data_IF_296326095860
#
_entry.id   IF_296326095860
#
_cell.length_a   1.000
_cell.length_b   1.000
_cell.length_c   1.000
_cell.angle_alpha   90.00
_cell.angle_beta   90.00
_cell.angle_gamma   90.00
#
_symmetry.space_group_name_H-M   'P 1'
#
loop_
_entity.id
_entity.type
_entity.pdbx_description
1 polymer ?
#
# COMPACT_ATOMS: atom_id res chain seq x y z
N UNK A 1 -5.66 38.76 -27.74
CA UNK A 1 -7.03 39.96 -26.97
C UNK A 1 -7.81 38.97 -26.70
N UNK A 2 -8.15 38.37 -25.63
CA UNK A 2 -9.01 37.54 -25.00
C UNK A 2 -10.33 38.75 -24.91
N UNK A 3 -11.63 38.20 -25.04
CA UNK A 3 -12.66 39.10 -24.66
C UNK A 3 -13.08 38.73 -23.51
N UNK A 4 -13.16 39.54 -22.55
CA UNK A 4 -13.96 39.09 -21.25
C UNK A 4 -15.52 39.74 -21.62
N UNK A 5 -16.56 38.37 -21.59
CA UNK A 5 -17.38 38.09 -22.51
C UNK A 5 -18.42 38.59 -21.03
N UNK A 6 -18.49 38.49 -20.21
CA UNK A 6 -18.93 39.25 -18.85
C UNK A 6 -19.04 40.30 -18.71
N UNK A 7 -17.93 41.36 -19.04
CA UNK A 7 -18.20 42.64 -18.78
C UNK A 7 -18.69 42.99 -19.96
N UNK A 8 -18.48 42.61 -21.28
CA UNK A 8 -19.62 43.06 -22.83
C UNK A 8 -20.76 42.66 -22.34
N UNK A 9 -21.58 41.67 -21.70
CA UNK A 9 -23.13 41.43 -21.44
C UNK A 9 -22.94 42.45 -20.35
N UNK A 10 -22.95 42.28 -19.18
CA UNK A 10 -23.04 43.38 -18.12
C UNK A 10 -23.10 45.39 -19.28
N UNK A 11 -22.29 45.33 -20.13
CA UNK A 11 -21.54 46.50 -20.62
C UNK A 11 -23.24 47.01 -21.92
N UNK A 12 -23.43 45.73 -22.79
CA UNK A 12 -24.75 45.69 -23.08
C UNK A 12 -25.90 45.71 -22.61
N UNK A 13 -26.06 45.32 -20.93
CA UNK A 13 -27.19 45.38 -20.48
C UNK A 13 -27.42 47.25 -20.31
N UNK A 14 -26.22 47.73 -19.74
CA UNK A 14 -26.04 48.89 -19.28
C UNK A 14 -26.61 49.72 -20.66
N UNK A 15 -26.33 49.57 -21.28
CA UNK A 15 -26.43 50.17 -22.70
C UNK A 15 -28.14 50.22 -23.34
N UNK A 16 -28.40 48.76 -23.06
CA UNK A 16 -30.03 48.81 -23.48
C UNK A 16 -31.01 49.56 -22.04
N UNK A 17 -30.17 49.55 -21.28
CA UNK A 17 -31.58 50.38 -19.91
C UNK A 17 -31.18 51.90 -20.37
N UNK A 18 -30.44 52.40 -20.72
CA UNK A 18 -29.72 53.56 -21.25
C UNK A 18 -31.44 54.35 -21.98
N UNK A 19 -31.02 53.79 -23.18
CA UNK A 19 -32.19 53.79 -24.56
C UNK A 19 -33.68 53.98 -23.65
N UNK A 20 -34.11 53.31 -22.69
CA UNK A 20 -35.32 53.12 -22.31
C UNK A 20 -35.51 54.19 -21.17
N UNK A 21 -34.65 54.93 -20.46
CA UNK A 21 -35.21 55.25 -19.17
C UNK A 21 -35.62 56.33 -18.36
N UNK A 22 -36.30 57.00 -18.31
CA UNK A 22 -37.11 58.24 -17.97
C UNK A 22 -36.89 59.27 -18.25
N UNK A 23 -35.65 59.99 -17.46
CA UNK A 23 -34.56 61.06 -17.56
C UNK A 23 -34.17 61.11 -19.03
N UNK A 24 -34.21 60.72 -19.98
CA UNK A 24 -33.45 60.34 -21.08
C UNK A 24 -34.12 61.34 -21.85
N UNK A 25 -33.76 62.95 -22.79
CA UNK A 25 -34.27 63.37 -23.91
C UNK A 25 -34.36 63.16 -25.02
N UNK A 26 -34.22 61.56 -25.14
CA UNK A 26 -34.09 60.85 -26.61
C UNK A 26 -35.35 59.92 -26.52
N UNK A 27 -35.95 59.70 -27.90
CA UNK A 27 -37.04 58.65 -28.11
C UNK A 27 -36.38 57.45 -27.65
N UNK A 28 -37.37 56.36 -26.89
CA UNK A 28 -37.13 55.17 -26.65
C UNK A 28 -36.75 54.19 -28.46
N UNK A 29 -35.78 53.93 -28.45
CA UNK A 29 -35.32 53.46 -29.75
C UNK A 29 -35.58 51.77 -29.36
N UNK A 30 -36.66 50.96 -29.46
CA UNK A 30 -37.01 49.72 -29.58
C UNK A 30 -35.98 48.98 -30.42
N UNK A 31 -35.78 48.95 -31.37
CA UNK A 31 -34.47 48.43 -32.32
C UNK A 31 -33.23 48.33 -31.86
N UNK A 32 -32.93 49.48 -31.04
CA UNK A 32 -31.22 49.85 -30.67
C UNK A 32 -31.23 48.91 -29.13
N UNK A 33 -32.96 49.08 -28.18
CA UNK A 33 -33.00 48.25 -27.31
C UNK A 33 -33.17 46.72 -27.70
N UNK A 34 -33.17 46.11 -28.23
CA UNK A 34 -33.72 44.78 -28.96
C UNK A 34 -32.16 44.01 -29.30
N UNK A 35 -31.36 44.50 -29.93
CA UNK A 35 -30.05 44.75 -30.44
C UNK A 35 -29.01 44.51 -29.20
N UNK A 36 -29.51 45.73 -28.37
CA UNK A 36 -28.49 45.41 -27.15
C UNK A 36 -28.81 44.36 -26.00
N UNK A 37 -30.19 44.36 -26.39
CA UNK A 37 -30.67 42.78 -25.29
C UNK A 37 -29.98 41.47 -25.99
N UNK A 38 -29.98 40.99 -27.06
CA UNK A 38 -29.37 39.65 -27.39
C UNK A 38 -28.30 40.18 -27.58
N UNK A 39 -27.43 41.04 -28.02
CA UNK A 39 -25.42 41.26 -27.61
C UNK A 39 -25.51 40.25 -26.60
N UNK A 40 -25.85 40.97 -25.09
CA UNK A 40 -26.17 40.79 -24.19
C UNK A 40 -26.37 39.28 -23.67
N UNK A 41 -27.10 38.43 -23.90
CA UNK A 41 -27.44 37.37 -24.29
C UNK A 41 -26.85 36.11 -25.00
N UNK A 42 -26.18 36.82 -26.01
CA UNK A 42 -25.20 36.10 -26.50
C UNK A 42 -23.53 35.97 -25.81
N UNK A 43 -23.39 37.41 -25.16
CA UNK A 43 -21.85 37.50 -24.26
C UNK A 43 -22.36 36.69 -23.02
N UNK A 44 -23.39 36.84 -22.64
CA UNK A 44 -23.78 35.94 -21.19
C UNK A 44 -23.46 34.23 -21.16
N UNK A 45 -24.26 33.90 -22.43
CA UNK A 45 -24.10 32.38 -22.59
C UNK A 45 -22.57 32.27 -23.07
N UNK A 46 -21.81 33.06 -23.53
CA UNK A 46 -20.43 32.84 -23.87
C UNK A 46 -19.49 32.85 -22.85
N UNK A 47 -19.80 34.05 -21.88
CA UNK A 47 -19.16 33.35 -20.66
C UNK A 47 -19.22 32.22 -19.62
N UNK A 48 -20.45 32.11 -19.63
CA UNK A 48 -20.93 30.64 -19.05
C UNK A 48 -20.49 29.45 -19.49
N UNK A 49 -20.50 29.18 -20.74
CA UNK A 49 -19.65 28.00 -21.86
C UNK A 49 -18.23 28.07 -21.16
N UNK A 50 -17.32 29.43 -20.99
CA UNK A 50 -16.14 29.42 -20.83
C UNK A 50 -16.21 29.33 -18.80
N UNK A 51 -16.94 29.60 -18.62
CA UNK A 51 -16.27 29.21 -17.04
C UNK A 51 -16.78 27.62 -17.06
N UNK A 52 -17.96 27.24 -18.07
CA UNK A 52 -18.15 25.69 -17.37
C UNK A 52 -16.55 25.20 -18.38
N UNK A 53 -15.94 25.05 -19.21
CA UNK A 53 -15.05 24.95 -19.85
C UNK A 53 -13.73 25.02 -18.88
N UNK A 54 -13.32 26.31 -18.22
CA UNK A 54 -12.82 26.35 -17.55
C UNK A 54 -12.52 25.25 -15.96
N UNK A 55 -14.15 25.10 -15.95
CA UNK A 55 -14.40 24.46 -14.36
C UNK A 55 -13.68 22.73 -14.89
N UNK A 56 -14.27 22.68 -15.83
CA UNK A 56 -14.40 21.07 -16.88
C UNK A 56 -12.45 21.07 -16.57
N UNK A 57 -11.66 21.90 -17.57
CA UNK A 57 -10.52 21.80 -17.21
C UNK A 57 -9.48 21.64 -15.96
N UNK A 58 -9.67 22.00 -14.87
CA UNK A 58 -10.01 22.39 -13.78
C UNK A 58 -9.88 20.70 -13.35
N UNK A 59 -11.35 20.24 -13.32
CA UNK A 59 -11.49 18.97 -12.86
C UNK A 59 -10.62 17.65 -13.48
N UNK A 60 -10.34 17.90 -14.74
CA UNK A 60 -9.56 16.99 -15.77
C UNK A 60 -8.00 17.13 -15.17
N UNK A 61 -7.42 18.54 -14.80
CA UNK A 61 -6.23 18.42 -13.64
C UNK A 61 -5.94 17.83 -12.80
N UNK A 62 -7.39 17.39 -11.65
CA UNK A 62 -7.29 17.10 -10.96
C UNK A 62 -7.20 15.50 -10.91
N UNK A 63 -8.27 15.32 -11.47
CA UNK A 63 -8.01 13.49 -12.12
C UNK A 63 -6.90 13.02 -12.60
N UNK A 64 -6.05 13.94 -13.65
CA UNK A 64 -4.64 13.58 -13.63
C UNK A 64 -4.00 13.50 -12.90
N UNK A 65 -4.15 14.39 -11.98
CA UNK A 65 -2.96 14.74 -10.52
C UNK A 65 -3.83 13.32 -9.59
N UNK A 66 -4.72 12.77 -9.29
CA UNK A 66 -5.06 11.46 -8.65
C UNK A 66 -4.92 10.79 -9.09
N UNK A 67 -4.96 10.67 -10.57
CA UNK A 67 -4.60 9.32 -11.06
C UNK A 67 -3.12 9.15 -10.56
N UNK A 68 -2.15 9.98 -10.63
CA UNK A 68 -0.40 9.88 -10.63
C UNK A 68 -0.44 9.71 -9.27
N UNK A 69 -1.20 10.21 -8.54
CA UNK A 69 -0.84 10.02 -7.28
C UNK A 69 -1.41 8.97 -6.50
N UNK A 70 -2.27 8.15 -7.14
CA UNK A 70 -2.70 6.78 -6.86
C UNK A 70 -1.44 5.58 -7.89
N UNK A 71 -1.24 6.11 -8.24
CA UNK A 71 0.32 5.52 -9.48
C UNK A 71 1.26 5.41 -8.64
N UNK A 72 1.89 6.63 -8.07
CA UNK A 72 3.07 6.48 -7.21
C UNK A 72 2.70 6.16 -5.69
N UNK A 73 1.65 6.08 -4.99
CA UNK A 73 1.32 5.03 -3.68
C UNK A 73 1.52 4.11 -4.07
N UNK A 74 0.62 3.10 -5.19
CA UNK A 74 1.00 1.80 -5.71
C UNK A 74 2.41 1.17 -5.64
N UNK A 75 3.10 2.03 -6.43
CA UNK A 75 4.88 1.83 -6.44
C UNK A 75 5.10 1.80 -5.21
N UNK A 76 5.41 2.61 -4.70
CA UNK A 76 5.72 2.94 -2.97
C UNK A 76 5.47 1.48 -2.45
N UNK A 77 3.95 1.13 -2.33
CA UNK A 77 3.63 0.00 -1.63
C UNK A 77 4.16 -0.95 -2.28
N UNK A 78 4.31 -1.52 -3.38
CA UNK A 78 5.31 -2.29 -3.97
C UNK A 78 6.67 -2.69 -3.85
N UNK A 79 7.45 -1.34 -4.04
CA UNK A 79 8.50 -1.28 -3.55
C UNK A 79 9.01 -1.65 -2.02
N UNK A 80 7.90 -1.26 -1.59
CA UNK A 80 8.16 -1.68 0.43
C UNK A 80 7.42 -3.02 0.51
N UNK A 81 6.78 -3.93 -0.32
CA UNK A 81 6.92 -4.97 -0.24
C UNK A 81 7.72 -6.22 -0.43
N UNK A 82 8.05 -5.90 -2.13
CA UNK A 82 9.35 -6.61 -2.60
C UNK A 82 10.79 -6.61 -1.52
N UNK A 83 10.85 -4.93 -1.04
CA UNK A 83 12.42 -5.19 0.06
C UNK A 83 12.31 -6.40 1.09
N UNK A 84 10.82 -5.40 1.50
CA UNK A 84 10.73 -6.40 2.82
C UNK A 84 10.69 -7.95 2.96
N UNK A 85 10.02 -8.61 0.87
CA UNK A 85 10.09 -10.03 1.15
C UNK A 85 11.17 -10.72 1.38
N UNK A 86 12.66 -9.38 0.10
CA UNK A 86 13.74 -9.54 -0.22
C UNK A 86 14.50 -9.56 1.14
N UNK A 87 14.77 -9.21 1.81
CA UNK A 87 15.48 -8.94 3.42
C UNK A 87 15.32 -10.41 3.76
N UNK A 88 14.59 -11.49 3.84
CA UNK A 88 14.35 -12.57 4.31
C UNK A 88 14.38 -12.67 5.88
N UNK A 89 13.56 -11.84 6.56
CA UNK A 89 13.75 -11.53 7.89
C UNK A 89 12.28 -11.68 8.21
N UNK A 90 12.02 -12.32 8.82
CA UNK A 90 10.69 -13.04 9.70
C UNK A 90 9.69 -11.54 9.44
N UNK A 91 10.11 -11.09 10.50
CA UNK A 91 9.52 -9.73 10.81
C UNK A 91 8.72 -8.72 9.65
N UNK A 92 9.82 -8.56 8.91
CA UNK A 92 9.75 -7.94 7.21
C UNK A 92 8.93 -8.36 6.77
N UNK A 93 9.09 -10.12 6.36
CA UNK A 93 8.21 -11.14 5.69
C UNK A 93 6.48 -11.23 6.08
N UNK A 94 6.15 -11.23 7.27
CA UNK A 94 5.01 -10.95 7.70
C UNK A 94 4.22 -9.92 7.71
N UNK A 95 4.97 -8.72 8.31
CA UNK A 95 4.22 -7.69 7.76
C UNK A 95 4.44 -7.07 6.05
N UNK A 96 5.14 -7.57 5.37
CA UNK A 96 4.83 -7.62 3.66
C UNK A 96 3.75 -8.60 3.70
N UNK A 97 3.76 -9.36 4.00
CA UNK A 97 2.86 -10.64 3.65
C UNK A 97 1.21 -10.31 4.59
N UNK A 98 1.45 -9.47 5.56
CA UNK A 98 0.24 -8.70 6.19
C UNK A 98 -0.61 -7.46 5.78
N UNK A 99 0.35 -7.05 5.14
CA UNK A 99 -0.10 -5.56 3.96
C UNK A 99 -0.64 -5.91 3.12
N UNK A 100 -0.36 -6.77 2.59
CA UNK A 100 -0.68 -7.28 1.01
C UNK A 100 -1.83 -8.33 1.21
N UNK A 101 -2.14 -8.75 2.06
CA UNK A 101 -3.76 -9.31 2.54
C UNK A 101 -5.01 -8.67 3.17
N UNK A 102 -4.09 -7.72 3.61
CA UNK A 102 -4.76 -6.19 3.92
C UNK A 102 -5.32 -5.45 2.33
N UNK A 103 -4.36 -4.70 2.09
CA UNK A 103 -4.98 -4.65 0.95
C UNK A 103 -5.95 -5.47 -0.31
N UNK A 104 -5.73 -6.58 -0.18
CA UNK A 104 -6.72 -7.51 -0.82
C UNK A 104 -8.08 -7.65 -0.71
N UNK A 105 -8.08 -7.39 0.76
CA UNK A 105 -9.44 -7.16 1.51
C UNK A 105 -10.02 -5.88 0.87
N UNK A 106 -9.55 -5.35 0.63
CA UNK A 106 -10.30 -3.59 0.00
C UNK A 106 -10.06 -3.57 -1.75
N UNK A 107 -9.49 -4.83 -2.02
CA UNK A 107 -9.86 -4.77 -3.92
C UNK A 107 -8.36 -4.31 -4.38
N UNK A 108 -7.57 -4.13 -3.24
CA UNK A 108 -6.17 -3.74 -4.20
C UNK A 108 -5.43 -4.85 -4.32
N UNK A 109 -5.32 -5.49 -4.88
CA UNK A 109 -4.45 -6.63 -5.35
C UNK A 109 -3.44 -5.63 -6.15
N UNK A 110 -2.00 -6.37 -5.52
CA UNK A 110 -0.63 -5.93 -5.63
C UNK A 110 0.45 -7.04 -5.87
N UNK A 111 -0.46 -8.06 -6.12
CA UNK A 111 0.64 -9.41 -5.84
C UNK A 111 1.59 -9.65 -7.55
N UNK A 112 1.07 -9.32 -8.03
CA UNK A 112 1.68 -9.50 -9.43
C UNK A 112 2.56 -8.33 -9.77
N UNK A 113 2.03 -6.99 -9.41
CA UNK A 113 3.16 -5.74 -9.23
C UNK A 113 4.35 -5.92 -8.22
N UNK A 114 4.48 -6.90 -7.44
CA UNK A 114 5.29 -7.54 -6.27
C UNK A 114 6.42 -8.76 -7.15
N UNK A 115 5.73 -9.61 -7.62
CA UNK A 115 6.45 -10.56 -8.28
C UNK A 115 7.08 -9.66 -9.69
N UNK A 116 6.92 -8.85 -10.32
CA UNK A 116 7.60 -8.09 -11.31
C UNK A 116 8.41 -7.50 -10.58
N UNK A 117 8.30 -6.78 -9.26
CA UNK A 117 9.48 -6.06 -8.61
C UNK A 117 10.83 -6.49 -7.85
N UNK A 118 10.13 -8.51 -7.52
CA UNK A 118 10.98 -9.13 -6.79
C UNK A 118 12.00 -9.49 -8.50
N UNK A 119 11.39 -9.90 -9.60
CA UNK A 119 12.14 -10.63 -10.36
C UNK A 119 12.87 -9.50 -11.18
N UNK A 120 12.76 -8.17 -11.21
CA UNK A 120 13.46 -6.80 -11.59
C UNK A 120 14.74 -6.79 -10.84
N UNK A 121 14.83 -7.40 -9.67
CA UNK A 121 16.12 -7.72 -8.21
C UNK A 121 16.36 -8.80 -8.43
N UNK A 122 16.55 -10.17 -9.35
CA UNK A 122 16.92 -11.68 -9.41
C UNK A 122 16.43 -12.17 -7.91
N UNK A 123 15.11 -11.58 -7.34
CA UNK A 123 14.69 -12.63 -6.42
C UNK A 123 13.45 -13.74 -7.06
N UNK A 124 14.03 -14.58 -6.83
CA UNK A 124 12.62 -15.73 -7.05
C UNK A 124 11.21 -15.77 -6.31
N UNK A 125 10.26 -15.46 -7.23
CA UNK A 125 8.85 -14.51 -6.25
C UNK A 125 8.66 -15.68 -5.32
N UNK A 126 8.49 -17.08 -5.95
CA UNK A 126 7.73 -18.09 -5.35
C UNK A 126 8.75 -18.42 -4.28
N UNK A 127 9.87 -18.01 -3.74
CA UNK A 127 10.61 -18.48 -2.72
C UNK A 127 10.15 -17.06 -2.10
N UNK A 128 10.72 -16.24 -2.71
CA UNK A 128 10.13 -14.99 -1.30
C UNK A 128 8.90 -14.78 -0.52
N UNK A 129 7.38 -15.41 -1.55
CA UNK A 129 6.12 -15.58 -0.65
C UNK A 129 6.42 -16.95 0.06
N UNK A 130 7.03 -17.92 -0.10
CA UNK A 130 7.33 -18.89 0.70
C UNK A 130 7.65 -18.42 2.40
N UNK A 131 7.89 -17.77 2.60
CA UNK A 131 8.86 -17.52 3.89
C UNK A 131 10.05 -18.16 4.74
N UNK A 132 10.20 -17.60 5.57
CA UNK A 132 10.80 -18.27 6.63
C UNK A 132 10.64 -19.58 7.10
N UNK A 133 9.30 -19.12 7.25
CA UNK A 133 8.20 -20.33 8.23
C UNK A 133 8.26 -21.71 7.18
N UNK A 134 8.04 -21.15 5.75
CA UNK A 134 7.91 -22.39 4.61
C UNK A 134 8.70 -24.04 4.49
N UNK A 135 9.86 -23.44 5.83
CA UNK A 135 10.70 -24.33 5.45
C UNK A 135 9.85 -25.56 7.10
N UNK A 136 9.00 -25.55 7.07
CA UNK A 136 8.22 -26.75 7.84
C UNK A 136 7.70 -28.02 6.74
N UNK A 137 8.14 -28.47 6.79
CA UNK A 137 7.39 -29.88 6.35
C UNK A 137 6.39 -30.22 7.47
N UNK A 138 5.17 -30.82 6.81
CA UNK A 138 4.15 -30.24 7.38
C UNK A 138 3.61 -32.00 7.80
N UNK A 139 4.18 -32.72 7.07
CA UNK A 139 3.74 -33.94 6.96
C UNK A 139 5.25 -34.78 7.84
N UNK A 140 6.45 -34.21 8.11
CA UNK A 140 7.75 -34.67 8.66
C UNK A 140 7.97 -34.12 10.13
N UNK A 141 6.91 -32.26 10.33
CA UNK A 141 7.35 -31.81 11.24
C UNK A 141 8.91 -31.10 11.12
N UNK A 142 9.40 -31.51 10.09
CA UNK A 142 10.79 -30.89 9.56
C UNK A 142 10.73 -29.46 9.74
N UNK A 143 11.83 -28.47 10.23
CA UNK A 143 11.75 -27.02 10.13
C UNK A 143 13.69 -26.86 9.45
N UNK A 144 13.61 -26.49 7.92
CA UNK A 144 15.07 -25.68 8.21
C UNK A 144 15.04 -24.70 8.73
N UNK A 145 16.24 -24.50 8.95
CA UNK A 145 16.48 -22.33 9.20
C UNK A 145 17.34 -22.20 7.80
N UNK A 146 17.39 -20.90 7.85
CA UNK A 146 17.91 -20.55 6.88
C UNK A 146 19.73 -20.85 6.58
N UNK A 147 20.13 -21.27 8.30
CA UNK A 147 21.55 -20.94 7.35
C UNK A 147 21.60 -23.14 6.45
N UNK A 148 20.53 -23.70 6.49
CA UNK A 148 20.91 -24.79 5.94
C UNK A 148 20.40 -26.08 6.85
N UNK A 149 20.41 -25.82 8.44
CA UNK A 149 20.22 -27.17 9.14
C UNK A 149 18.97 -27.67 9.47
N UNK A 150 18.52 -28.37 9.19
CA UNK A 150 17.45 -29.30 9.65
C UNK A 150 17.04 -29.72 10.74
N UNK A 151 16.24 -29.12 11.73
CA UNK A 151 15.35 -29.13 12.68
C UNK A 151 14.42 -30.14 12.84
N UNK A 152 14.60 -31.39 13.76
CA UNK A 152 12.90 -32.27 14.15
C UNK A 152 12.47 -31.44 14.65
N UNK A 153 11.12 -31.38 14.99
CA UNK A 153 9.96 -30.10 15.99
C UNK A 153 9.18 -31.78 16.47
N UNK A 154 9.76 -32.83 16.14
CA UNK A 154 8.52 -33.83 16.72
C UNK A 154 9.59 -34.59 18.24
N UNK A 155 10.62 -33.85 18.58
CA UNK A 155 11.55 -34.48 19.36
C UNK A 155 11.60 -33.33 20.92
N UNK A 156 12.27 -33.61 21.76
CA UNK A 156 12.46 -32.27 22.68
C UNK A 156 14.33 -32.34 22.12
N UNK A 157 14.37 -30.82 22.38
CA UNK A 157 16.16 -30.67 22.02
C UNK A 157 16.50 -29.98 23.61
N UNK A 158 17.66 -30.47 24.06
CA UNK A 158 18.35 -30.36 25.13
C UNK A 158 19.26 -29.06 24.81
N UNK A 159 19.19 -27.86 25.51
CA UNK A 159 19.97 -26.94 25.38
C UNK A 159 21.39 -27.54 26.90
N UNK A 160 22.43 -26.63 26.61
CA UNK A 160 23.92 -26.21 27.34
C UNK A 160 23.74 -26.71 28.78
N UNK A 161 22.16 -25.86 29.68
CA UNK A 161 21.88 -25.80 30.69
C UNK A 161 20.65 -26.90 31.14
N UNK A 162 21.28 -28.40 30.42
CA UNK A 162 20.36 -29.63 30.26
C UNK A 162 18.68 -29.31 30.31
N UNK A 163 18.42 -27.45 29.94
CA UNK A 163 16.23 -27.73 29.55
C UNK A 163 16.11 -28.59 28.54
N UNK A 164 15.24 -29.05 28.53
CA UNK A 164 13.99 -29.52 27.20
C UNK A 164 13.80 -28.90 27.08
N UNK A 165 13.55 -28.26 25.62
CA UNK A 165 12.44 -27.45 24.54
C UNK A 165 11.70 -28.10 24.07
N UNK A 166 10.16 -27.97 24.04
CA UNK A 166 9.47 -29.05 23.07
C UNK A 166 8.60 -27.59 21.64
N UNK A 167 8.59 -28.42 20.91
CA UNK A 167 7.72 -27.29 19.75
C UNK A 167 6.25 -27.13 20.33
N UNK A 168 5.52 -26.45 20.38
CA UNK A 168 4.50 -25.84 21.02
C UNK A 168 3.26 -25.74 19.97
N UNK A 169 3.52 -26.30 18.63
CA UNK A 169 2.51 -26.19 17.39
C UNK A 169 2.45 -24.54 16.99
N UNK A 170 3.41 -23.63 17.54
CA UNK A 170 3.06 -22.00 17.00
C UNK A 170 4.57 -21.69 16.30
N UNK A 171 4.31 -20.68 15.65
CA UNK A 171 5.61 -19.73 15.51
C UNK A 171 5.56 -18.54 15.48
N UNK A 172 6.69 -17.99 16.54
CA UNK A 172 7.19 -16.39 16.25
C UNK A 172 8.13 -16.21 15.41
N UNK A 173 9.04 -16.21 15.30
CA UNK A 173 10.56 -15.64 14.82
C UNK A 173 11.29 -16.85 14.27
N UNK A 174 10.98 -18.44 14.68
CA UNK A 174 10.85 -19.57 14.13
C UNK A 174 9.95 -20.37 14.57
N UNK A 175 10.05 -21.90 15.06
CA UNK A 175 9.40 -22.54 15.31
C UNK A 175 9.04 -21.95 17.30
N UNK A 176 8.35 -21.99 17.52
CA UNK A 176 8.12 -21.71 19.09
C UNK A 176 8.15 -22.83 20.17
N UNK A 177 9.44 -22.52 21.15
CA UNK A 177 9.55 -23.73 21.94
C UNK A 177 9.20 -23.48 23.68
N UNK A 178 8.51 -24.72 23.93
CA UNK A 178 8.70 -24.18 25.21
C UNK A 178 9.21 -24.75 26.31
N UNK A 179 10.10 -24.16 27.25
CA UNK A 179 11.22 -25.21 28.71
C UNK A 179 10.26 -25.84 29.73
N UNK A 180 10.72 -27.14 29.53
CA UNK A 180 9.30 -27.70 30.55
C UNK A 180 9.77 -27.25 31.83
N UNK A 181 11.60 -27.29 32.30
CA UNK A 181 12.01 -26.82 33.84
C UNK A 181 11.77 -25.40 34.29
N UNK A 182 11.48 -24.71 33.33
CA UNK A 182 11.24 -22.96 33.76
C UNK A 182 9.80 -22.45 33.12
N UNK A 183 9.23 -23.33 32.29
CA UNK A 183 8.03 -23.14 31.85
C UNK A 183 7.91 -21.68 31.05
N UNK A 184 9.61 -21.29 30.44
CA UNK A 184 9.74 -20.22 29.69
C UNK A 184 9.15 -20.49 27.64
N UNK A 185 8.70 -19.44 27.05
CA UNK A 185 8.72 -20.06 25.87
C UNK A 185 9.87 -19.14 25.16
N UNK A 186 10.38 -19.61 23.94
CA UNK A 186 11.09 -19.02 22.85
C UNK A 186 11.21 -20.00 21.75
N UNK A 187 11.77 -18.95 20.58
CA UNK A 187 11.97 -18.89 19.58
C UNK A 187 13.41 -19.89 19.30
N UNK A 188 12.99 -21.01 18.41
CA UNK A 188 14.25 -21.96 18.20
C UNK A 188 15.38 -21.56 17.78
N UNK A 189 15.56 -20.65 17.43
CA UNK A 189 16.45 -19.79 16.70
C UNK A 189 17.26 -19.10 17.48
N UNK A 190 16.07 -18.45 18.74
CA UNK A 190 17.07 -17.45 19.97
C UNK A 190 17.46 -18.69 20.74
N UNK A 191 17.01 -19.78 21.16
CA UNK A 191 17.44 -20.67 22.12
C UNK A 191 18.97 -21.73 21.49
N UNK A 192 18.73 -21.62 19.84
CA UNK A 192 20.05 -21.59 19.59
C UNK A 192 21.18 -20.91 19.57
N UNK A 193 20.86 -19.75 19.70
CA UNK A 193 22.25 -18.38 19.59
C UNK A 193 22.25 -18.58 20.98
N UNK A 194 21.39 -18.42 21.98
CA UNK A 194 22.04 -17.82 23.18
C UNK A 194 21.98 -19.26 24.38
N UNK A 195 21.19 -20.59 23.70
CA UNK A 195 21.82 -21.65 25.02
C UNK A 195 22.53 -22.61 23.75
N UNK A 196 23.41 -22.85 23.04
CA UNK A 196 24.44 -23.79 22.40
C UNK A 196 25.25 -24.74 23.66
N UNK A 197 25.68 -25.85 23.18
CA UNK A 197 24.94 -26.56 21.88
C UNK A 197 23.31 -27.04 22.17
N UNK A 198 22.85 -27.21 21.31
CA UNK A 198 21.30 -27.52 21.34
C UNK A 198 21.30 -28.84 20.87
N UNK A 199 20.81 -30.13 21.39
CA UNK A 199 21.52 -31.44 20.90
C UNK A 199 20.12 -31.88 21.43
N UNK A 200 19.46 -32.96 20.09
CA UNK A 200 18.07 -34.08 20.57
C UNK A 200 18.41 -34.66 21.59
N UNK A 201 17.26 -34.74 22.24
CA UNK A 201 17.18 -35.26 23.65
C UNK A 201 17.23 -36.75 23.55
N UNK A 202 17.04 -37.40 22.55
CA UNK A 202 17.08 -39.31 22.27
C UNK A 202 18.25 -39.56 22.07
N UNK A 203 19.49 -38.19 21.74
CA UNK A 203 20.61 -38.50 21.37
C UNK A 203 21.82 -39.23 22.73
N UNK A 204 22.88 -40.05 22.26
CA UNK A 204 23.64 -40.14 23.72
C UNK A 204 24.67 -38.75 24.06
N UNK A 205 24.31 -38.11 23.41
CA UNK A 205 25.18 -36.95 23.43
C UNK A 205 24.49 -35.87 24.72
N UNK A 206 22.90 -35.97 24.43
CA UNK A 206 22.23 -35.60 25.38
C UNK A 206 22.70 -36.08 27.21
N UNK A 207 23.03 -37.28 27.15
CA UNK A 207 23.36 -38.25 28.15
C UNK A 207 24.84 -37.12 29.04
N UNK A 208 25.86 -36.58 27.88
CA UNK A 208 26.99 -35.92 28.17
C UNK A 208 26.89 -34.31 28.35
N UNK A 209 25.86 -33.93 28.64
CA UNK A 209 25.24 -32.37 29.22
C UNK A 209 25.28 -32.20 30.07
N UNK A 210 26.23 -31.55 30.90
CA UNK A 210 26.36 -31.67 32.62
C UNK A 210 25.08 -30.76 32.88
N UNK A 211 24.86 -31.76 33.79
CA UNK A 211 23.54 -31.08 34.45
C UNK A 211 23.59 -29.88 36.06
#
# INVERSE_FOLDING_TARGET
MTVNHRAEAEKHLSKGSFVTGPDTAHPADSVATDYHLRMAQVHATLARDEDAAATLADLRDANTKLRNDLANMRRIIVDHVADNLGRQDLWSWRSARDLTQELDTYGMNVDQAVDERLEERDIDPKQAWIGPNGQVNPATKKWTDLGGTTWDLNRPWIDRDGNAWEWTGEFDQGPLMHCKSTGATSSLDAIYIFHRPLVPGDSPEAADVPF
#
